data_IF_512399909419
#
_entry.id   IF_512399909419
#
_cell.length_a   1.000
_cell.length_b   1.000
_cell.length_c   1.000
_cell.angle_alpha   90.00
_cell.angle_beta   90.00
_cell.angle_gamma   90.00
#
_symmetry.space_group_name_H-M   'P 1'
#
loop_
_entity.id
_entity.type
_entity.pdbx_description
1 polymer ?
#
# COMPACT_ATOMS: atom_id res chain seq x y z
N UNK A 1 -24.41 -16.82 -23.78
CA UNK A 1 -24.16 -15.84 -22.27
C UNK A 1 -22.82 -16.65 -21.85
N UNK A 2 -21.45 -15.85 -22.45
CA UNK A 2 -20.27 -16.09 -21.74
C UNK A 2 -20.07 -15.76 -20.62
N UNK A 3 -19.42 -17.19 -19.98
CA UNK A 3 -19.70 -16.76 -18.85
C UNK A 3 -17.63 -15.86 -18.64
N UNK A 4 -18.30 -14.74 -18.47
CA UNK A 4 -17.09 -13.69 -17.77
C UNK A 4 -16.39 -14.47 -15.93
N UNK A 5 -15.80 -15.05 -16.24
CA UNK A 5 -14.90 -15.27 -15.01
C UNK A 5 -14.41 -14.20 -14.46
N UNK A 6 -15.20 -13.99 -13.43
CA UNK A 6 -14.05 -12.79 -12.91
C UNK A 6 -12.86 -13.60 -12.08
N UNK A 7 -11.81 -13.48 -12.89
CA UNK A 7 -10.58 -14.14 -11.87
C UNK A 7 -10.28 -13.32 -10.90
N UNK A 8 -10.39 -13.94 -9.53
CA UNK A 8 -9.77 -13.08 -8.26
C UNK A 8 -8.00 -12.96 -8.77
N UNK A 9 -7.91 -11.60 -9.24
CA UNK A 9 -6.77 -10.66 -9.95
C UNK A 9 -6.50 -10.55 -8.59
N UNK A 10 -4.69 -11.23 -8.24
CA UNK A 10 -3.84 -11.24 -7.21
C UNK A 10 -3.92 -9.75 -7.16
N UNK A 11 -3.53 -8.72 -5.68
CA UNK A 11 -3.66 -7.58 -5.36
C UNK A 11 -2.29 -7.14 -5.65
N UNK A 12 -0.98 -8.28 -6.16
CA UNK A 12 0.48 -7.91 -6.73
C UNK A 12 0.28 -7.65 -7.89
N UNK A 13 -0.83 -7.44 -8.88
CA UNK A 13 -0.78 -7.55 -10.59
C UNK A 13 -0.83 -5.71 -10.69
N UNK A 14 -0.28 -5.17 -11.26
CA UNK A 14 -0.05 -3.65 -11.76
C UNK A 14 -1.03 -3.69 -12.60
N UNK A 15 -2.72 -3.10 -11.72
CA UNK A 15 -3.78 -3.32 -12.57
C UNK A 15 -3.65 -1.84 -13.09
N UNK A 16 -3.89 -1.93 -14.57
CA UNK A 16 -3.84 -0.57 -15.30
C UNK A 16 -5.14 0.57 -14.49
N UNK A 17 -5.16 1.82 -15.01
CA UNK A 17 -6.58 2.55 -14.36
C UNK A 17 -7.69 2.39 -15.22
N UNK A 18 -7.92 2.07 -16.70
CA UNK A 18 -8.83 1.49 -16.90
C UNK A 18 -9.39 0.29 -16.59
N UNK A 19 -8.17 -0.92 -16.60
CA UNK A 19 -9.03 -2.11 -15.72
C UNK A 19 -9.29 -1.76 -14.18
N UNK A 20 -9.19 -0.63 -13.26
CA UNK A 20 -9.46 -0.44 -12.50
C UNK A 20 -11.31 0.09 -12.56
N UNK A 21 -11.42 1.31 -13.13
CA UNK A 21 -12.68 1.54 -13.78
C UNK A 21 -13.98 0.21 -14.40
N UNK A 22 -13.38 -0.37 -14.83
CA UNK A 22 -13.94 -1.69 -15.71
C UNK A 22 -14.36 -2.37 -14.59
N UNK A 23 -13.24 -2.78 -13.47
CA UNK A 23 -13.80 -3.80 -12.22
C UNK A 23 -14.90 -3.18 -11.44
N UNK A 24 -15.16 -1.65 -11.25
CA UNK A 24 -15.56 -1.01 -10.77
C UNK A 24 -17.09 -1.06 -11.14
N UNK A 25 -17.14 -0.83 -12.65
CA UNK A 25 -17.98 -0.94 -13.37
C UNK A 25 -18.64 -1.62 -13.09
N UNK A 26 -18.34 -2.72 -13.40
CA UNK A 26 -19.03 -4.23 -13.50
C UNK A 26 -19.45 -5.06 -12.23
N UNK A 27 -19.09 -4.15 -10.88
CA UNK A 27 -19.59 -4.35 -9.84
C UNK A 27 -20.58 -3.44 -9.41
N UNK A 28 -20.89 -2.26 -9.82
CA UNK A 28 -22.32 -1.92 -9.59
C UNK A 28 -22.96 -2.14 -11.18
N UNK A 29 -23.13 -3.55 -11.55
CA UNK A 29 -23.67 -3.83 -12.55
C UNK A 29 -24.45 -2.54 -13.90
N UNK A 30 -23.13 -1.68 -14.00
CA UNK A 30 -23.81 -1.00 -14.90
C UNK A 30 -23.33 -0.77 -16.35
N UNK A 31 -23.85 -0.84 -17.67
CA UNK A 31 -23.12 -0.87 -18.53
C UNK A 31 -22.31 0.92 -19.00
N UNK A 32 -21.50 0.48 -19.98
CA UNK A 32 -20.72 1.73 -20.63
C UNK A 32 -21.82 2.98 -21.22
N UNK A 33 -23.20 2.68 -21.40
CA UNK A 33 -24.23 3.86 -21.49
C UNK A 33 -24.87 4.20 -20.50
N UNK A 34 -24.93 3.51 -18.93
CA UNK A 34 -25.74 4.19 -17.82
C UNK A 34 -24.53 5.02 -16.89
N UNK A 35 -23.19 4.67 -17.62
CA UNK A 35 -22.30 5.55 -16.52
C UNK A 35 -22.26 7.40 -17.46
N UNK A 36 -21.98 6.96 -19.19
CA UNK A 36 -22.52 8.24 -19.79
C UNK A 36 -23.40 9.25 -19.37
N UNK A 37 -24.86 8.24 -19.29
CA UNK A 37 -25.77 9.21 -18.73
C UNK A 37 -26.04 9.84 -17.75
N UNK A 38 -25.18 8.86 -16.17
CA UNK A 38 -25.15 9.03 -14.73
C UNK A 38 -23.78 10.38 -15.06
N UNK A 39 -22.82 10.98 -15.63
CA UNK A 39 -21.94 11.96 -15.92
C UNK A 39 -22.43 12.77 -16.99
N UNK A 40 -24.05 12.48 -17.75
CA UNK A 40 -24.39 13.76 -18.39
C UNK A 40 -24.81 15.22 -17.39
N UNK A 41 -23.96 16.33 -17.94
CA UNK A 41 -24.19 17.57 -17.22
C UNK A 41 -25.15 18.52 -18.23
N UNK A 42 -26.10 19.39 -17.32
CA UNK A 42 -27.10 20.37 -18.10
C UNK A 42 -25.69 21.30 -18.56
N UNK A 43 -25.79 22.36 -19.97
CA UNK A 43 -25.03 23.34 -19.72
C UNK A 43 -26.02 24.07 -20.62
N UNK A 44 -25.49 25.47 -19.98
CA UNK A 44 -25.97 26.53 -20.83
C UNK A 44 -24.95 26.81 -21.90
N UNK A 45 -25.76 26.84 -23.23
CA UNK A 45 -25.24 27.49 -24.12
C UNK A 45 -26.02 28.52 -25.08
N UNK A 46 -25.14 29.10 -25.94
CA UNK A 46 -25.92 30.19 -26.56
C UNK A 46 -26.34 29.59 -28.29
N UNK A 47 -27.41 29.77 -28.51
CA UNK A 47 -27.97 28.71 -29.54
C UNK A 47 -28.90 29.72 -30.01
N UNK A 48 -28.53 30.41 -31.10
CA UNK A 48 -29.15 31.43 -32.17
C UNK A 48 -29.80 32.77 -31.16
N UNK A 49 -28.33 32.82 -30.31
CA UNK A 49 -28.86 33.90 -29.48
C UNK A 49 -29.41 34.18 -28.17
N UNK A 50 -30.00 32.67 -28.34
CA UNK A 50 -30.76 32.91 -26.69
C UNK A 50 -30.09 31.52 -25.74
N UNK A 51 -29.66 31.63 -24.42
CA UNK A 51 -29.60 30.58 -23.51
C UNK A 51 -30.33 29.50 -23.85
N UNK A 52 -29.90 28.39 -23.89
CA UNK A 52 -30.36 27.03 -23.59
C UNK A 52 -29.78 26.30 -23.56
N UNK A 53 -30.62 25.51 -22.65
CA UNK A 53 -29.24 24.27 -21.29
C UNK A 53 -29.99 23.25 -22.26
N UNK A 54 -28.90 22.28 -22.27
CA UNK A 54 -28.83 20.97 -22.91
C UNK A 54 -27.45 19.99 -22.30
N UNK A 55 -28.04 19.10 -22.70
CA UNK A 55 -27.99 17.46 -22.07
C UNK A 55 -26.46 17.24 -22.72
N UNK A 56 -25.65 17.64 -21.99
CA UNK A 56 -24.05 17.36 -22.55
C UNK A 56 -23.24 15.88 -21.50
N UNK A 57 -22.81 15.43 -22.25
CA UNK A 57 -22.23 13.98 -21.66
C UNK A 57 -20.68 14.62 -21.19
N UNK A 58 -20.40 14.37 -19.95
CA UNK A 58 -18.46 14.90 -19.50
C UNK A 58 -17.70 13.03 -20.41
N UNK A 59 -18.52 12.15 -20.22
CA UNK A 59 -17.82 11.23 -20.87
C UNK A 59 -18.94 10.24 -22.04
N UNK A 60 -17.90 10.20 -22.80
CA UNK A 60 -18.90 9.20 -23.86
C UNK A 60 -19.04 8.05 -23.52
N UNK A 61 -19.70 6.76 -23.84
CA UNK A 61 -19.42 5.29 -23.53
C UNK A 61 -17.66 4.45 -24.58
N UNK A 62 -18.27 5.50 -25.46
CA UNK A 62 -17.04 4.98 -26.82
C UNK A 62 -15.89 5.38 -25.99
N UNK A 63 -15.35 6.77 -25.56
CA UNK A 63 -14.49 7.10 -25.09
C UNK A 63 -14.27 6.47 -23.81
N UNK A 64 -15.11 6.14 -22.92
CA UNK A 64 -14.48 4.86 -21.50
C UNK A 64 -14.11 3.69 -22.00
N UNK A 65 -14.77 3.10 -23.06
CA UNK A 65 -14.63 1.76 -23.71
C UNK A 65 -13.32 2.17 -23.97
N UNK A 66 -12.66 2.75 -24.53
CA UNK A 66 -11.08 3.12 -25.20
C UNK A 66 -10.14 3.27 -23.41
N UNK A 67 -10.71 3.79 -22.11
CA UNK A 67 -9.89 3.80 -21.42
C UNK A 67 -9.69 2.63 -20.90
N UNK A 68 -11.16 1.61 -20.83
CA UNK A 68 -11.06 0.61 -20.23
C UNK A 68 -10.55 -0.55 -20.72
N UNK A 69 -9.72 -0.39 -22.31
CA UNK A 69 -9.33 -1.54 -23.11
C UNK A 69 -8.06 -0.92 -23.66
N UNK A 70 -7.49 -0.21 -23.93
CA UNK A 70 -6.41 0.50 -24.44
C UNK A 70 -5.62 0.80 -23.67
N UNK A 71 -4.47 0.16 -23.06
CA UNK A 71 -3.66 1.30 -21.85
C UNK A 71 -3.48 2.32 -21.83
N UNK A 72 -2.60 2.46 -21.01
CA UNK A 72 -2.09 4.08 -20.73
C UNK A 72 -2.45 5.09 -21.58
N UNK A 73 -3.40 5.81 -21.88
CA UNK A 73 -4.40 6.59 -22.90
C UNK A 73 -3.93 7.99 -22.07
N UNK A 74 -3.26 8.70 -22.80
CA UNK A 74 -3.17 10.09 -22.26
C UNK A 74 -4.09 11.01 -21.34
N UNK A 75 -4.87 10.65 -20.06
CA UNK A 75 -6.05 10.91 -19.75
C UNK A 75 -5.55 12.42 -19.20
N UNK A 76 -6.41 13.78 -19.31
CA UNK A 76 -6.52 14.42 -18.70
C UNK A 76 -6.71 14.34 -17.03
N UNK A 77 -6.01 14.74 -16.58
CA UNK A 77 -5.68 15.14 -14.68
C UNK A 77 -7.59 15.33 -14.43
N UNK A 78 -8.78 15.77 -15.10
CA UNK A 78 -9.97 16.13 -14.97
C UNK A 78 -10.53 14.80 -15.20
N UNK A 79 -10.51 13.47 -16.25
CA UNK A 79 -11.33 12.89 -16.16
C UNK A 79 -10.55 11.75 -15.42
N UNK A 80 -9.33 11.85 -15.13
CA UNK A 80 -9.34 10.86 -13.54
C UNK A 80 -10.06 11.06 -12.75
N UNK A 81 -9.92 12.39 -12.28
CA UNK A 81 -10.38 12.66 -11.04
C UNK A 81 -12.41 12.92 -11.19
N UNK A 82 -12.79 12.80 -12.61
CA UNK A 82 -14.56 12.72 -12.69
C UNK A 82 -14.69 10.91 -12.03
N UNK A 83 -14.21 10.38 -13.25
CA UNK A 83 -13.95 8.75 -12.77
C UNK A 83 -13.78 8.01 -11.21
N UNK A 84 -12.82 9.00 -10.92
CA UNK A 84 -12.45 8.86 -9.51
C UNK A 84 -13.61 8.52 -7.96
N UNK A 85 -14.40 9.96 -8.74
CA UNK A 85 -15.94 10.21 -8.18
C UNK A 85 -16.49 9.45 -8.42
N UNK A 86 -16.76 9.20 -9.64
CA UNK A 86 -18.20 8.35 -10.30
C UNK A 86 -17.50 6.56 -9.26
N UNK A 87 -16.70 6.14 -9.42
CA UNK A 87 -16.50 4.93 -8.96
C UNK A 87 -15.48 4.33 -7.75
N UNK A 88 -15.63 5.86 -6.73
CA UNK A 88 -15.17 6.03 -5.36
C UNK A 88 -13.59 4.66 -5.27
N UNK A 89 -12.67 5.45 -6.67
CA UNK A 89 -11.53 4.96 -6.57
C UNK A 89 -10.85 5.13 -5.56
N UNK A 90 -10.05 4.18 -4.58
CA UNK A 90 -8.85 4.37 -3.91
C UNK A 90 -8.05 4.94 -4.77
N UNK A 91 -7.45 6.10 -3.83
CA UNK A 91 -6.12 7.36 -4.62
C UNK A 91 -4.59 6.52 -4.63
N UNK A 92 -4.79 5.51 -3.89
CA UNK A 92 -3.07 5.30 -3.76
C UNK A 92 -3.38 4.46 -5.25
N UNK A 93 -4.47 3.50 -5.17
CA UNK A 93 -4.40 2.48 -6.10
C UNK A 93 -3.91 3.31 -7.09
N UNK A 94 -4.76 4.06 -7.71
CA UNK A 94 -5.23 5.22 -8.92
C UNK A 94 -3.65 5.68 -9.09
N UNK A 95 -2.72 6.04 -8.07
CA UNK A 95 -1.46 6.91 -8.17
C UNK A 95 -0.61 5.74 -8.59
N UNK A 96 -0.45 4.13 -7.69
CA UNK A 96 0.28 3.39 -8.23
C UNK A 96 0.01 2.95 -9.99
N UNK A 97 -1.12 3.02 -10.61
CA UNK A 97 -1.56 2.76 -11.72
C UNK A 97 -0.95 3.53 -12.61
N UNK A 98 -0.34 4.64 -12.48
CA UNK A 98 0.33 5.37 -13.05
C UNK A 98 2.23 5.52 -13.19
N UNK A 99 2.60 4.60 -12.02
CA UNK A 99 3.87 4.48 -11.40
C UNK A 99 4.49 5.48 -10.56
N UNK A 100 3.43 6.19 -9.94
CA UNK A 100 3.97 7.06 -8.94
C UNK A 100 3.96 6.43 -7.29
N UNK A 101 4.30 4.60 -7.63
CA UNK A 101 4.49 3.63 -6.21
C UNK A 101 5.39 3.96 -5.51
N UNK A 102 6.56 4.97 -6.42
CA UNK A 102 7.81 5.44 -5.32
C UNK A 102 7.35 6.76 -4.34
N UNK A 103 6.17 7.61 -4.70
CA UNK A 103 6.09 8.41 -4.43
C UNK A 103 5.19 9.11 -3.10
N UNK A 104 3.84 8.00 -3.46
CA UNK A 104 2.94 7.92 -2.47
C UNK A 104 3.10 7.56 -1.46
N UNK A 105 2.81 8.17 0.35
CA UNK A 105 3.10 7.80 1.46
C UNK A 105 2.33 6.65 1.77
N UNK A 106 3.28 5.29 1.90
CA UNK A 106 2.72 3.90 2.51
C UNK A 106 2.07 4.25 3.34
N UNK A 107 0.96 4.48 3.47
CA UNK A 107 0.05 4.82 4.80
C UNK A 107 -0.17 3.99 5.99
N UNK A 108 0.67 3.57 6.34
CA UNK A 108 1.31 2.98 7.57
C UNK A 108 0.44 2.84 9.05
N UNK A 109 -0.98 2.77 8.65
CA UNK A 109 -1.98 2.01 9.68
C UNK A 109 -1.18 0.87 9.95
N UNK A 110 -0.20 0.64 10.24
CA UNK A 110 0.32 -0.83 11.00
C UNK A 110 -0.83 -1.64 11.60
N UNK A 111 -1.43 -2.42 11.44
CA UNK A 111 -2.27 -3.18 11.98
C UNK A 111 -1.43 -3.61 13.64
N UNK A 112 -0.49 -4.23 13.55
CA UNK A 112 0.45 -4.36 14.83
C UNK A 112 2.12 -3.81 14.56
N UNK A 113 2.10 -3.78 15.53
CA UNK A 113 3.81 -3.36 15.69
C UNK A 113 4.69 -4.26 16.06
N UNK A 114 4.53 -5.06 15.84
CA UNK A 114 5.32 -6.87 14.43
C UNK A 114 5.41 -6.25 12.98
N UNK A 115 4.53 -6.13 12.49
CA UNK A 115 4.14 -5.37 11.17
C UNK A 115 5.14 -4.56 10.72
N UNK A 116 5.17 -3.32 11.56
CA UNK A 116 5.50 -1.69 11.78
C UNK A 116 7.22 -2.41 11.01
N UNK A 117 7.39 -3.53 12.52
CA UNK A 117 9.51 -3.51 12.68
C UNK A 117 9.34 -4.76 11.21
N UNK A 118 8.62 -5.50 11.17
CA UNK A 118 9.25 -6.14 9.46
C UNK A 118 9.36 -5.89 8.47
N UNK A 119 8.78 -4.43 8.38
CA UNK A 119 8.79 -3.66 6.76
C UNK A 119 9.48 -2.61 6.95
N UNK A 120 10.50 -2.19 7.97
CA UNK A 120 10.82 -1.35 8.13
C UNK A 120 12.45 -2.05 7.96
N UNK A 121 13.50 -1.47 7.55
CA UNK A 121 15.13 -1.78 7.76
C UNK A 121 15.67 -1.20 8.94
N UNK A 122 15.44 -1.27 9.89
CA UNK A 122 16.08 -0.79 11.01
C UNK A 122 17.23 -1.20 11.12
N UNK A 123 18.27 -0.51 11.29
CA UNK A 123 19.71 -0.23 11.75
C UNK A 123 19.64 -0.14 13.00
N UNK A 124 20.57 -0.94 13.63
CA UNK A 124 21.48 -0.60 15.49
C UNK A 124 22.49 -0.63 15.32
N UNK A 125 23.06 -0.48 16.01
CA UNK A 125 24.48 -0.24 16.47
C UNK A 125 25.39 -1.65 16.69
N UNK A 126 26.47 -1.87 15.85
CA UNK A 126 27.20 -3.00 16.30
C UNK A 126 28.69 -2.77 16.86
N UNK A 127 29.21 -2.58 18.00
CA UNK A 127 30.58 -2.84 18.68
C UNK A 127 31.93 -3.44 17.86
N UNK A 128 32.58 -2.56 17.58
CA UNK A 128 33.84 -3.53 16.73
C UNK A 128 35.31 -2.44 17.61
N UNK A 129 35.92 -3.37 18.56
CA UNK A 129 36.61 -2.65 19.49
C UNK A 129 36.28 -1.26 19.84
N UNK A 130 36.55 -0.24 19.86
CA UNK A 130 36.14 1.18 20.19
C UNK A 130 35.72 1.99 19.39
N UNK A 131 34.70 1.45 18.28
CA UNK A 131 34.40 2.08 17.29
C UNK A 131 33.12 1.14 16.91
N UNK A 132 31.67 2.00 17.10
CA UNK A 132 30.48 1.67 16.99
C UNK A 132 29.84 2.06 15.04
N UNK A 133 29.25 1.19 15.26
CA UNK A 133 28.72 0.80 13.32
C UNK A 133 27.18 0.46 13.06
N UNK A 134 26.80 1.27 12.72
CA UNK A 134 24.92 1.20 12.44
C UNK A 134 25.14 0.22 11.41
N UNK A 135 24.73 -1.19 11.70
CA UNK A 135 24.05 -2.08 10.30
C UNK A 135 22.78 -2.48 10.92
N UNK A 136 22.16 -3.20 9.36
CA UNK A 136 20.75 -3.33 9.42
C UNK A 136 20.76 -4.65 10.20
N UNK A 137 19.51 -4.39 10.98
CA UNK A 137 19.00 -5.98 11.81
C UNK A 137 18.88 -7.37 10.62
N UNK A 138 19.41 -7.94 10.89
CA UNK A 138 19.37 -9.64 10.45
C UNK A 138 17.89 -10.49 10.40
N UNK A 139 17.17 -11.01 10.01
CA UNK A 139 15.62 -11.47 9.99
C UNK A 139 15.39 -12.41 11.11
N UNK A 140 16.97 -12.89 11.60
CA UNK A 140 16.23 -13.44 12.94
C UNK A 140 16.90 -12.03 14.38
N UNK A 141 17.80 -11.46 14.34
CA UNK A 141 17.53 -9.93 14.79
C UNK A 141 16.30 -9.24 15.24
N UNK A 142 15.37 -9.22 13.73
CA UNK A 142 14.51 -8.85 13.38
C UNK A 142 13.28 -9.49 14.52
N UNK A 143 12.98 -10.56 14.36
CA UNK A 143 12.02 -11.42 15.30
C UNK A 143 12.91 -11.73 16.41
N UNK A 144 13.64 -11.38 16.84
CA UNK A 144 13.79 -11.13 18.34
C UNK A 144 13.56 -9.98 18.93
N UNK A 145 13.69 -8.76 18.06
CA UNK A 145 13.28 -7.32 18.29
C UNK A 145 11.96 -7.18 18.47
N UNK A 146 11.30 -7.92 17.77
CA UNK A 146 9.70 -8.49 17.65
C UNK A 146 9.23 -8.95 19.29
N UNK A 147 9.65 -10.28 19.65
CA UNK A 147 9.78 -10.91 20.85
C UNK A 147 9.99 -10.05 21.61
N UNK A 148 10.74 -9.27 21.97
CA UNK A 148 11.13 -8.10 23.26
C UNK A 148 10.05 -7.02 23.29
N UNK A 149 9.86 -6.76 22.44
CA UNK A 149 8.34 -5.92 22.24
C UNK A 149 7.66 -5.87 22.47
N UNK A 150 6.97 -7.55 21.99
CA UNK A 150 5.78 -7.76 22.63
C UNK A 150 5.72 -8.51 24.11
N UNK A 151 6.57 -8.95 24.32
CA UNK A 151 6.62 -8.98 25.79
C UNK A 151 6.62 -8.06 26.83
N UNK A 152 7.58 -6.59 26.21
CA UNK A 152 7.30 -5.63 26.62
C UNK A 152 5.43 -5.10 27.37
N UNK A 153 4.92 -5.39 25.92
CA UNK A 153 3.75 -4.95 26.07
C UNK A 153 2.57 -5.79 27.23
N UNK A 154 3.51 -7.21 26.67
CA UNK A 154 2.38 -8.14 27.71
C UNK A 154 2.98 -8.34 29.13
N UNK A 155 4.00 -7.56 29.67
CA UNK A 155 4.32 -7.97 31.07
C UNK A 155 3.49 -6.19 31.28
N UNK A 156 3.25 -5.36 30.83
CA UNK A 156 2.35 -3.95 31.19
C UNK A 156 1.02 -4.67 31.05
N UNK A 157 0.43 -6.08 30.77
CA UNK A 157 -1.02 -6.15 31.05
C UNK A 157 -1.03 -7.75 31.13
N UNK A 158 0.03 -7.92 32.43
CA UNK A 158 -0.34 -9.34 32.80
C UNK A 158 -0.52 -9.68 33.45
N UNK A 159 -1.18 -10.31 34.51
CA UNK A 159 -1.16 -10.89 35.78
C UNK A 159 -0.46 -11.17 36.78
N UNK A 160 -0.41 -10.34 38.10
CA UNK A 160 0.76 -11.06 39.28
C UNK A 160 0.98 -12.64 39.02
N UNK A 161 0.53 -13.73 38.16
CA UNK A 161 1.03 -15.00 38.43
C UNK A 161 1.93 -15.41 37.26
N UNK A 162 1.70 -14.16 36.74
CA UNK A 162 2.76 -14.86 35.21
C UNK A 162 4.06 -13.83 35.13
N UNK A 163 3.91 -12.22 35.50
CA UNK A 163 4.70 -11.62 35.87
C UNK A 163 6.52 -12.55 36.05
N UNK A 164 6.92 -12.96 36.29
CA UNK A 164 7.84 -13.32 36.51
C UNK A 164 8.28 -14.19 35.44
N UNK A 165 7.29 -14.85 34.56
CA UNK A 165 7.40 -15.69 33.22
C UNK A 165 7.59 -14.76 32.52
N UNK A 166 6.85 -13.76 32.25
CA UNK A 166 6.86 -12.94 31.33
C UNK A 166 8.41 -12.15 30.85
N UNK A 167 8.96 -12.02 32.76
CA UNK A 167 10.16 -11.27 32.82
C UNK A 167 11.60 -11.61 32.49
N UNK A 168 11.54 -13.37 32.79
CA UNK A 168 12.34 -14.48 32.53
C UNK A 168 12.71 -14.33 30.63
N UNK A 169 11.54 -14.42 30.27
CA UNK A 169 11.20 -14.27 28.69
C UNK A 169 12.23 -13.18 28.05
N UNK A 170 11.44 -11.77 28.71
CA UNK A 170 12.51 -10.44 28.22
C UNK A 170 14.03 -10.84 28.51
N UNK A 171 14.44 -11.36 29.18
CA UNK A 171 15.30 -11.02 29.82
C UNK A 171 16.89 -11.68 28.70
N UNK A 172 15.78 -13.25 28.47
CA UNK A 172 16.38 -14.69 27.56
C UNK A 172 16.62 -14.15 25.86
N UNK A 173 15.62 -12.78 25.70
CA UNK A 173 14.93 -12.17 24.29
C UNK A 173 16.71 -11.56 24.45
N UNK A 174 16.64 -10.68 25.42
CA UNK A 174 17.73 -9.67 25.52
C UNK A 174 18.95 -10.15 25.01
N UNK A 175 19.37 -11.23 25.77
CA UNK A 175 20.84 -11.87 25.64
C UNK A 175 21.35 -12.74 24.32
N UNK A 176 20.35 -13.03 23.80
CA UNK A 176 20.39 -13.73 22.20
C UNK A 176 20.27 -12.67 21.48
N UNK A 177 19.44 -11.39 21.80
CA UNK A 177 19.92 -10.10 20.99
C UNK A 177 21.48 -10.15 20.66
N UNK A 178 21.88 -9.78 22.13
CA UNK A 178 23.00 -9.37 22.28
C UNK A 178 23.93 -10.15 21.78
N UNK A 179 24.20 -11.45 21.79
CA UNK A 179 24.68 -12.84 20.95
C UNK A 179 24.90 -12.01 19.66
N UNK A 180 23.58 -12.40 18.90
CA UNK A 180 23.60 -12.20 17.80
C UNK A 180 24.77 -10.61 16.80
N UNK A 181 23.87 -9.69 17.83
CA UNK A 181 25.11 -8.57 17.31
C UNK A 181 26.45 -8.79 17.26
N UNK A 182 27.01 -9.68 18.51
CA UNK A 182 28.51 -9.68 18.73
C UNK A 182 28.81 -10.72 16.84
N UNK A 183 28.66 -11.81 17.30
CA UNK A 183 28.42 -12.81 16.07
C UNK A 183 28.53 -11.54 14.55
N UNK A 184 27.96 -11.17 14.49
CA UNK A 184 27.47 -9.65 13.46
C UNK A 184 29.14 -8.83 13.50
N UNK A 185 29.66 -8.45 14.52
CA UNK A 185 30.94 -7.60 14.80
C UNK A 185 31.97 -8.61 14.40
N UNK A 186 32.22 -9.79 14.80
CA UNK A 186 32.99 -10.94 14.66
C UNK A 186 32.97 -11.25 13.39
N UNK A 187 32.28 -11.34 12.69
CA UNK A 187 32.48 -11.55 10.79
C UNK A 187 32.80 -10.18 10.45
N UNK A 188 32.90 -8.88 10.61
CA UNK A 188 32.93 -7.77 10.07
C UNK A 188 34.17 -8.16 9.96
N UNK A 189 35.30 -8.28 11.39
CA UNK A 189 36.63 -8.74 11.31
C UNK A 189 37.17 -9.41 10.36
N UNK A 190 36.69 -10.75 10.03
CA UNK A 190 36.93 -11.44 9.00
C UNK A 190 37.43 -10.96 8.19
N UNK A 191 36.09 -10.20 7.24
CA UNK A 191 35.93 -9.55 5.96
C UNK A 191 37.57 -8.45 5.62
N UNK A 192 37.40 -7.95 6.87
CA UNK A 192 38.47 -6.83 6.64
C UNK A 192 40.27 -7.70 6.86
N UNK A 193 40.35 -8.38 7.29
CA UNK A 193 41.89 -9.04 7.33
C UNK A 193 41.84 -10.37 5.91
N UNK A 194 41.38 -10.47 5.03
CA UNK A 194 41.61 -10.90 3.75
C UNK A 194 41.71 -9.66 3.12
#
# INVERSE_FOLDING_TARGET
MENNKIEDIDNNVKLSFGKMVQRERIKLDKSLKDVEKDLTKKEKIIQDGKEVEIDKPQITASYLNRIENEGRNNLSLYMVYLLMKEFNLDVYEVFKSFGYDDVLPQNNKFESIERMIRINDFEAPVRLGNKEYNKPLTSMQTEILISIIRNVFEFGTTNEENTMYVVKKLLSDLDDYRKSRRKLADSLIDDTTK
#
